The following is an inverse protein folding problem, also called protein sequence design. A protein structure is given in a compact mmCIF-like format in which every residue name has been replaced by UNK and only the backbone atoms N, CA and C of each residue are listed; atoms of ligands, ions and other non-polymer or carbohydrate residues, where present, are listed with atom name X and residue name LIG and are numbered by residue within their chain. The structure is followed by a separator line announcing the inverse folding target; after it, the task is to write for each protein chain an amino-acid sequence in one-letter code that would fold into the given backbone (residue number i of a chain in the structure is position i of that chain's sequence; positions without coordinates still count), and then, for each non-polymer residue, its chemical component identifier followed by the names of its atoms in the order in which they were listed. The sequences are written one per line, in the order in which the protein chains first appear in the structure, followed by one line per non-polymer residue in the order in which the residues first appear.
data_IF_010157624830
#
_entry.id   IF_010157624830
#
_cell.length_a   1.000
_cell.length_b   1.000
_cell.length_c   1.000
_cell.angle_alpha   90.00
_cell.angle_beta   90.00
_cell.angle_gamma   90.00
#
_symmetry.space_group_name_H-M   'P 1'
#
loop_
_entity.id
_entity.type
_entity.pdbx_description
1 polymer ?
#
# COMPACT_ATOMS: atom_id res chain seq x y z
N UNK A 1 1.79 4.10 19.74
CA UNK A 1 1.41 3.59 18.59
C UNK A 1 1.85 1.53 19.18
N UNK A 2 1.21 0.62 18.74
CA UNK A 2 1.00 -0.33 18.37
C UNK A 2 2.15 -0.97 17.63
N UNK A 3 2.38 -0.59 16.04
CA UNK A 3 3.89 -0.61 14.97
C UNK A 3 4.44 0.45 15.60
N UNK A 4 5.61 0.40 14.78
CA UNK A 4 6.11 1.96 14.32
C UNK A 4 5.59 1.84 12.94
N UNK A 5 5.78 3.19 12.56
CA UNK A 5 5.72 3.39 11.01
C UNK A 5 6.48 4.16 10.64
N UNK A 6 7.18 3.89 9.03
CA UNK A 6 8.26 4.90 8.03
C UNK A 6 7.01 5.28 7.30
N UNK A 7 7.48 6.81 6.75
CA UNK A 7 6.66 7.73 6.15
C UNK A 7 7.30 7.91 4.98
N UNK A 8 7.18 7.23 3.89
CA UNK A 8 8.21 7.49 2.29
C UNK A 8 7.78 8.61 1.74
N UNK A 9 8.41 9.30 0.35
CA UNK A 9 8.25 10.11 -0.58
C UNK A 9 8.92 9.76 -1.72
N UNK A 10 8.36 9.86 -2.95
CA UNK A 10 9.02 10.09 -3.95
C UNK A 10 8.42 11.20 -5.05
N UNK A 11 8.83 11.18 -5.71
CA UNK A 11 8.34 12.61 -7.23
C UNK A 11 8.97 12.38 -8.38
N UNK A 12 8.79 11.44 -8.75
CA UNK A 12 9.30 10.70 -10.75
C UNK A 12 9.29 11.68 -11.81
N UNK A 13 8.62 13.31 -11.09
CA UNK A 13 8.26 14.38 -12.36
C UNK A 13 9.48 15.08 -12.32
N UNK A 14 10.29 15.30 -11.63
CA UNK A 14 11.71 16.02 -11.60
C UNK A 14 12.64 15.61 -12.36
N UNK A 15 12.40 13.94 -12.72
CA UNK A 15 13.86 13.25 -14.00
C UNK A 15 12.96 13.09 -15.25
N UNK A 16 13.81 13.89 -16.01
CA UNK A 16 13.76 13.99 -17.52
C UNK A 16 13.44 13.05 -18.01
N UNK A 17 13.41 13.15 -19.47
CA UNK A 17 12.56 12.27 -20.54
C UNK A 17 13.06 10.60 -20.38
N UNK A 18 12.57 9.65 -19.07
CA UNK A 18 13.76 8.27 -18.79
C UNK A 18 12.72 7.02 -19.38
N UNK A 19 13.16 5.97 -20.28
CA UNK A 19 13.10 5.13 -20.70
C UNK A 19 12.34 4.29 -19.88
N UNK A 20 11.53 3.36 -20.35
CA UNK A 20 10.95 2.84 -19.62
C UNK A 20 11.44 1.63 -18.36
N UNK A 21 12.65 0.97 -18.84
CA UNK A 21 13.45 0.35 -18.45
C UNK A 21 14.45 1.46 -17.31
N UNK A 22 14.98 2.20 -18.13
CA UNK A 22 15.66 3.25 -17.03
C UNK A 22 14.64 3.40 -15.76
N UNK A 23 13.31 4.08 -15.68
CA UNK A 23 12.30 3.76 -14.65
C UNK A 23 12.41 2.73 -13.95
N UNK A 24 12.15 1.57 -14.04
CA UNK A 24 12.24 0.30 -13.51
C UNK A 24 13.94 0.26 -12.73
N UNK A 25 15.17 0.51 -13.31
CA UNK A 25 16.05 0.48 -12.59
C UNK A 25 16.55 1.63 -11.48
N UNK A 26 15.77 2.52 -11.54
CA UNK A 26 15.83 3.59 -10.65
C UNK A 26 14.71 3.97 -9.83
N UNK A 27 13.64 3.03 -9.92
CA UNK A 27 12.87 3.30 -8.89
C UNK A 27 13.04 3.38 -7.38
N UNK A 28 13.76 2.64 -6.82
CA UNK A 28 14.18 2.66 -5.77
C UNK A 28 15.09 3.88 -5.53
N UNK A 29 15.66 4.52 -6.25
CA UNK A 29 16.66 5.77 -6.16
C UNK A 29 15.91 7.00 -5.69
N UNK A 30 14.60 7.12 -6.15
CA UNK A 30 13.92 8.16 -5.47
C UNK A 30 12.64 8.38 -4.64
N UNK A 31 13.24 7.30 -4.27
CA UNK A 31 12.24 6.53 -3.00
C UNK A 31 13.10 7.57 -1.64
N UNK A 32 12.59 8.05 -0.81
CA UNK A 32 12.83 9.31 0.24
C UNK A 32 12.14 8.36 1.34
N UNK A 33 13.12 8.03 2.21
CA UNK A 33 12.39 7.77 3.72
C UNK A 33 12.62 9.51 4.68
N UNK A 34 11.34 9.70 4.75
CA UNK A 34 10.94 10.93 4.75
C UNK A 34 10.86 11.09 7.12
N UNK A 35 10.66 9.83 7.57
CA UNK A 35 10.72 10.07 9.20
C UNK A 35 9.69 8.56 9.46
N UNK A 36 10.53 8.19 10.66
CA UNK A 36 9.86 6.94 11.46
C UNK A 36 8.74 7.79 12.40
N UNK A 37 7.97 6.97 12.54
CA UNK A 37 6.61 7.38 13.17
C UNK A 37 6.59 6.61 14.52
N UNK A 38 6.98 6.61 16.03
CA UNK A 38 6.66 5.70 16.60
C UNK A 38 5.72 6.27 18.20
N UNK A 39 5.26 7.71 17.91
CA UNK A 39 3.76 7.80 18.88
C UNK A 39 3.03 8.72 18.13
N UNK A 40 1.87 8.91 18.56
CA UNK A 40 0.69 9.76 18.06
C UNK A 40 1.30 11.13 17.41
N UNK A 41 2.28 11.52 18.49
CA UNK A 41 3.33 12.81 18.62
C UNK A 41 3.06 12.89 17.28
N UNK A 42 4.83 12.22 17.33
CA UNK A 42 5.57 12.20 15.79
C UNK A 42 4.59 12.51 14.38
N UNK A 43 3.32 11.32 14.98
CA UNK A 43 2.12 11.45 13.72
C UNK A 43 2.08 12.67 13.50
N UNK A 44 1.36 13.60 14.27
CA UNK A 44 0.61 14.84 14.27
C UNK A 44 2.03 16.23 13.74
N UNK A 45 3.13 15.76 14.34
CA UNK A 45 4.01 16.34 14.11
C UNK A 45 4.49 16.45 12.49
N UNK A 46 4.60 15.14 12.04
CA UNK A 46 4.90 15.05 10.53
C UNK A 46 3.70 15.46 9.53
N UNK A 47 2.42 15.56 10.03
CA UNK A 47 1.11 15.14 9.16
C UNK A 47 1.33 16.91 9.52
N UNK A 48 1.80 18.13 10.41
CA UNK A 48 1.56 19.26 9.85
C UNK A 48 2.33 19.54 9.28
N UNK A 49 3.76 19.09 9.11
CA UNK A 49 4.69 19.25 8.57
C UNK A 49 4.93 19.03 6.75
N UNK A 50 4.13 18.27 6.43
CA UNK A 50 4.16 17.78 5.10
C UNK A 50 2.92 18.11 4.44
N UNK A 51 3.33 18.22 2.75
CA UNK A 51 2.50 18.97 1.40
C UNK A 51 1.17 18.03 1.42
N UNK A 52 -0.10 19.11 1.76
CA UNK A 52 -0.91 18.31 1.36
C UNK A 52 -1.65 17.73 0.15
N UNK A 53 -2.27 16.47 -0.01
CA UNK A 53 -1.96 16.24 -0.91
C UNK A 53 -2.62 16.67 -2.19
N UNK A 54 -3.99 17.52 -1.85
CA UNK A 54 -4.38 18.54 -3.15
C UNK A 54 -3.37 19.25 -3.38
N UNK A 55 -2.54 19.39 -3.53
CA UNK A 55 -1.11 20.30 -3.63
C UNK A 55 -0.05 19.76 -3.92
N UNK A 56 -0.10 18.01 -3.79
CA UNK A 56 1.48 17.39 -4.46
C UNK A 56 1.50 17.71 -5.77
N UNK A 57 2.37 17.69 -6.68
CA UNK A 57 2.68 17.73 -7.27
C UNK A 57 2.20 16.32 -8.49
N UNK A 58 1.95 16.55 -9.90
CA UNK A 58 1.56 15.39 -11.00
C UNK A 58 2.80 14.18 -10.46
N UNK A 59 2.43 13.20 -10.60
CA UNK A 59 3.23 11.74 -10.19
C UNK A 59 4.23 11.59 -8.92
N UNK A 60 3.63 12.76 -7.81
CA UNK A 60 3.96 12.13 -6.37
C UNK A 60 3.18 11.43 -5.99
N UNK A 61 4.17 10.45 -4.88
CA UNK A 61 3.54 9.52 -4.21
C UNK A 61 4.08 9.67 -2.59
N UNK A 62 3.36 9.61 -2.08
CA UNK A 62 3.05 9.26 -0.31
C UNK A 62 2.97 7.88 -0.28
N UNK A 63 3.84 7.15 0.81
CA UNK A 63 3.71 5.95 1.03
C UNK A 63 4.21 5.86 2.67
N UNK A 64 2.92 5.19 3.77
CA UNK A 64 3.67 4.94 4.99
C UNK A 64 3.13 3.14 5.50
N UNK A 65 4.43 2.72 5.44
CA UNK A 65 4.56 1.37 5.90
C UNK A 65 4.86 1.13 7.03
N UNK A 66 4.52 -0.32 7.69
CA UNK A 66 5.17 -0.24 8.85
C UNK A 66 6.57 -0.83 8.83
N UNK A 67 7.49 -0.12 10.36
CA UNK A 67 8.80 0.32 10.17
C UNK A 67 9.86 -0.98 9.77
N UNK A 68 10.85 -1.30 8.90
CA UNK A 68 11.61 -2.24 8.40
C UNK A 68 10.51 -2.81 7.19
N UNK A 69 9.97 -2.38 6.57
CA UNK A 69 8.72 -3.25 5.16
C UNK A 69 9.30 -1.49 4.78
N UNK A 70 9.86 -1.79 3.05
CA UNK A 70 9.58 -1.17 1.94
C UNK A 70 8.52 -1.03 1.47
N UNK A 71 8.07 -0.02 0.21
CA UNK A 71 7.08 0.40 -0.22
C UNK A 71 7.51 -0.33 -1.43
N UNK A 72 7.78 -1.81 -1.75
CA UNK A 72 8.72 -2.31 -2.78
C UNK A 72 8.21 -3.75 -2.95
N UNK A 73 7.61 -4.18 -4.60
CA UNK A 73 7.07 -5.63 -4.48
C UNK A 73 8.34 -6.74 -4.09
N UNK A 74 9.44 -5.94 -4.48
CA UNK A 74 10.69 -6.98 -4.08
C UNK A 74 10.59 -6.89 -2.26
N UNK A 75 10.28 -6.27 -1.80
CA UNK A 75 9.83 -6.59 0.28
C UNK A 75 9.54 -8.02 0.07
N UNK A 76 9.94 -8.67 1.26
CA UNK A 76 9.30 -9.54 0.95
C UNK A 76 8.32 -10.07 2.52
N UNK A 77 7.93 -8.94 2.71
CA UNK A 77 6.50 -8.44 3.61
C UNK A 77 5.70 -8.22 2.49
N UNK A 78 5.90 -8.26 1.28
CA UNK A 78 4.75 -6.98 0.34
C UNK A 78 4.54 -8.65 -0.90
N UNK A 79 5.76 -9.05 -1.28
CA UNK A 79 6.14 -10.35 -2.32
C UNK A 79 4.82 -11.09 -2.43
N UNK A 80 4.47 -11.66 -1.57
CA UNK A 80 2.64 -12.86 -1.60
C UNK A 80 1.97 -11.56 -1.64
N UNK A 81 1.83 -10.29 -1.27
CA UNK A 81 0.94 -9.37 -0.94
C UNK A 81 0.00 -9.30 -2.21
N UNK A 82 -0.77 -8.24 -1.85
CA UNK A 82 -1.53 -7.88 -3.03
C UNK A 82 -1.89 -6.35 -2.53
N UNK A 83 -3.04 -5.41 -3.01
CA UNK A 83 -3.56 -4.15 -2.99
C UNK A 83 -4.73 -4.00 -3.31
N UNK A 84 -5.15 -3.26 -2.71
CA UNK A 84 -6.84 -2.73 -3.03
C UNK A 84 -6.77 -1.63 -2.93
N UNK A 85 -7.28 -0.99 -4.25
CA UNK A 85 -7.10 0.62 -4.74
C UNK A 85 -8.61 1.17 -4.88
N UNK A 86 -8.78 2.34 -4.44
CA UNK A 86 -9.69 3.36 -5.14
C UNK A 86 -8.98 4.01 -5.67
N UNK A 87 -9.87 4.83 -6.92
CA UNK A 87 -9.54 5.99 -7.87
C UNK A 87 -10.23 6.99 -7.60
N UNK A 88 -10.41 8.04 -7.94
CA UNK A 88 -10.91 8.97 -6.76
C UNK A 88 -10.64 10.74 -8.13
N UNK A 89 -11.44 11.01 -8.91
CA UNK A 89 -11.39 11.91 -9.72
C UNK A 89 -11.05 12.96 -9.09
N UNK A 90 -9.87 13.86 -9.90
CA UNK A 90 -9.08 14.69 -9.07
C UNK A 90 -9.99 16.33 -8.78
N UNK A 91 -10.66 16.67 -10.09
CA UNK A 91 -11.70 17.71 -10.26
C UNK A 91 -12.76 17.28 -8.66
N UNK A 92 -13.40 16.10 -8.96
CA UNK A 92 -14.32 15.58 -7.67
C UNK A 92 -14.11 15.79 -6.16
N UNK A 93 -12.58 15.28 -6.33
CA UNK A 93 -11.94 14.83 -4.56
C UNK A 93 -11.03 15.46 -4.39
N UNK A 94 -10.59 16.99 -5.30
CA UNK A 94 -9.52 18.06 -4.50
C UNK A 94 -9.66 18.36 -3.03
N UNK A 95 -10.97 18.55 -2.43
CA UNK A 95 -11.18 19.37 -1.61
C UNK A 95 -11.67 18.90 -0.63
N UNK A 96 -11.19 16.93 -0.74
CA UNK A 96 -11.38 16.05 0.34
C UNK A 96 -10.10 14.63 0.62
N UNK A 97 -9.39 15.01 -0.51
CA UNK A 97 -8.26 14.20 -0.31
C UNK A 97 -7.75 14.35 1.12
N UNK A 98 -7.31 15.63 1.62
CA UNK A 98 -6.40 15.86 2.39
C UNK A 98 -6.80 15.14 3.83
N UNK A 99 -8.76 15.17 3.97
CA UNK A 99 -9.27 14.06 5.03
C UNK A 99 -9.14 13.35 4.62
N UNK A 100 -9.50 12.96 3.40
CA UNK A 100 -9.27 11.40 3.27
C UNK A 100 -8.07 10.96 3.17
N UNK A 101 -6.85 11.14 3.12
CA UNK A 101 -5.56 10.46 3.64
C UNK A 101 -5.05 10.55 4.90
N UNK A 102 -5.23 11.78 5.39
CA UNK A 102 -5.54 11.68 6.99
C UNK A 102 -6.10 10.38 7.48
N UNK A 103 -7.44 10.31 7.39
CA UNK A 103 -8.39 9.08 7.95
C UNK A 103 -7.41 7.82 7.10
N UNK A 104 -7.21 7.82 6.23
CA UNK A 104 -6.72 6.23 5.80
C UNK A 104 -4.75 6.35 6.66
N UNK A 105 -4.50 7.31 6.49
CA UNK A 105 -3.26 7.25 7.76
C UNK A 105 -3.14 6.91 9.16
N UNK A 106 -4.81 7.26 9.62
CA UNK A 106 -4.83 7.31 11.00
C UNK A 106 -5.65 5.80 11.28
N UNK A 107 -6.46 5.44 10.50
CA UNK A 107 -6.95 4.15 10.30
C UNK A 107 -6.20 2.96 10.09
N UNK A 108 -5.12 2.91 9.47
CA UNK A 108 -3.00 2.32 9.56
C UNK A 108 -2.75 2.38 10.73
N UNK A 109 -2.29 3.42 11.47
CA UNK A 109 -1.85 3.21 12.19
C UNK A 109 -1.93 2.74 13.79
N UNK A 110 -3.62 3.33 13.69
CA UNK A 110 -4.87 2.45 14.58
C UNK A 110 -4.98 1.10 14.69
N UNK A 111 -4.51 0.09 13.44
CA UNK A 111 -4.74 -0.87 12.99
C UNK A 111 -6.28 -1.08 12.78
N UNK A 112 -6.76 -0.24 12.52
CA UNK A 112 -8.07 0.29 12.35
C UNK A 112 -8.80 -0.63 10.58
N UNK A 113 -7.98 -1.40 9.51
CA UNK A 113 -7.61 -1.43 8.38
C UNK A 113 -7.87 -2.62 8.38
N UNK A 114 -7.03 -4.06 9.55
CA UNK A 114 -7.71 -4.98 9.36
C UNK A 114 -8.50 -5.36 10.30
N UNK A 115 -9.97 -5.99 9.75
CA UNK A 115 -10.49 -6.95 10.17
C UNK A 115 -10.32 -7.82 11.46
N UNK A 116 -11.22 -7.61 12.35
CA UNK A 116 -10.81 -7.99 13.76
C UNK A 116 -11.22 -9.61 13.55
N UNK A 117 -10.23 -10.49 13.61
CA UNK A 117 -10.62 -11.79 13.37
C UNK A 117 -11.74 -12.07 14.03
N UNK A 118 -12.54 -13.03 13.43
CA UNK A 118 -13.72 -13.42 14.33
C UNK A 118 -13.68 -14.34 14.90
N UNK A 119 -12.45 -15.46 15.24
CA UNK A 119 -11.59 -15.88 16.03
C UNK A 119 -10.72 -14.91 17.17
N UNK A 120 -10.87 -13.99 18.04
CA UNK A 120 -10.74 -13.92 19.22
C UNK A 120 -9.35 -14.03 19.02
N UNK A 121 -8.28 -13.67 18.50
CA UNK A 121 -6.53 -13.98 18.49
C UNK A 121 -6.08 -12.35 18.09
N UNK A 122 -5.90 -11.83 19.13
CA UNK A 122 -4.63 -10.68 18.22
C UNK A 122 -3.71 -11.54 17.69
N UNK A 123 -3.18 -10.81 16.76
CA UNK A 123 -2.07 -11.47 15.71
C UNK A 123 -0.90 -11.27 16.88
N UNK A 124 -0.69 -12.68 16.77
CA UNK A 124 0.56 -13.00 17.77
C UNK A 124 2.29 -12.78 17.48
N UNK A 125 2.46 -12.23 16.00
CA UNK A 125 3.25 -11.78 15.59
C UNK A 125 3.33 -10.75 14.16
N UNK A 126 4.28 -9.76 14.00
CA UNK A 126 4.20 -9.05 12.80
C UNK A 126 4.14 -9.69 11.78
N UNK A 127 4.38 -11.37 11.41
CA UNK A 127 3.88 -11.63 10.24
C UNK A 127 2.24 -12.33 10.14
N UNK A 128 1.42 -12.05 11.21
CA UNK A 128 -0.07 -12.47 11.40
C UNK A 128 -0.71 -11.45 10.66
N UNK A 129 -0.27 -10.33 10.79
CA UNK A 129 -0.52 -8.69 10.31
C UNK A 129 -0.53 -8.56 9.10
N UNK A 130 -2.09 -8.25 8.48
CA UNK A 130 -2.41 -8.68 6.87
C UNK A 130 -1.36 -7.13 6.27
N UNK A 131 -1.96 -5.55 6.99
CA UNK A 131 -1.65 -5.00 6.07
C UNK A 131 -0.18 -3.93 6.53
N UNK A 132 0.33 -4.07 5.58
CA UNK A 132 1.81 -3.99 5.49
C UNK A 132 2.06 -2.07 5.03
N UNK A 133 1.20 -1.68 4.54
CA UNK A 133 1.23 -0.06 4.30
C UNK A 133 0.09 0.40 3.65
N UNK A 134 0.16 1.68 3.64
CA UNK A 134 -0.90 2.44 2.29
C UNK A 134 0.26 3.42 1.60
N UNK A 135 -0.37 3.70 0.55
CA UNK A 135 -0.16 4.55 -0.36
C UNK A 135 -1.09 5.47 -0.92
N UNK A 136 -0.67 6.55 -0.92
CA UNK A 136 -1.22 7.75 -2.10
C UNK A 136 -0.50 8.40 -3.51
N UNK A 137 -1.28 8.02 -4.24
CA UNK A 137 -0.30 8.49 -5.67
C UNK A 137 -1.30 9.85 -6.07
N UNK A 138 -0.62 10.81 -6.77
CA UNK A 138 -1.43 11.76 -7.58
C UNK A 138 -0.68 11.99 -8.49
N UNK A 139 -2.05 11.90 -9.73
CA UNK A 139 -2.00 11.74 -10.87
C UNK A 139 -2.52 13.32 -11.53
N UNK A 140 -2.55 12.92 -12.85
CA UNK A 140 -3.04 14.30 -13.59
C UNK A 140 -4.79 14.27 -13.66
N UNK A 141 -5.22 13.25 -13.64
CA UNK A 141 -6.68 13.59 -13.65
C UNK A 141 -7.32 12.51 -12.18
N UNK A 142 -6.64 11.90 -11.37
CA UNK A 142 -7.08 11.26 -10.13
C UNK A 142 -6.32 11.04 -9.36
N UNK A 143 -6.89 10.69 -7.63
CA UNK A 143 -6.01 10.33 -6.81
C UNK A 143 -5.83 8.81 -6.80
N UNK A 144 -5.29 8.20 -6.61
CA UNK A 144 -5.63 7.01 -5.90
C UNK A 144 -4.82 6.62 -4.77
N UNK A 145 -5.70 5.92 -3.74
CA UNK A 145 -5.31 5.46 -2.38
C UNK A 145 -5.62 4.00 -2.45
N UNK A 146 -4.48 3.70 -2.13
CA UNK A 146 -4.21 1.87 -1.74
C UNK A 146 -3.55 1.20 -0.60
N UNK A 147 -4.44 0.24 0.32
CA UNK A 147 -4.10 -0.19 1.13
C UNK A 147 -3.00 -1.64 0.55
N UNK A 148 -2.03 -1.87 0.96
CA UNK A 148 -0.61 -3.07 0.73
C UNK A 148 -0.97 -4.09 1.83
N UNK A 149 -0.94 -5.24 1.64
CA UNK A 149 -1.50 -6.52 1.90
C UNK A 149 0.05 -7.24 2.00
N UNK A 150 0.06 -8.07 3.12
CA UNK A 150 1.16 -9.44 3.32
C UNK A 150 1.07 -10.43 2.61
N UNK A 151 -0.21 -10.43 2.19
CA UNK A 151 -1.24 -11.89 1.61
C UNK A 151 -2.29 -11.65 0.66
N UNK A 152 -2.43 -11.92 -0.06
CA UNK A 152 -3.34 -11.93 -0.87
C UNK A 152 -3.96 -13.51 -1.50
N UNK A 153 -5.22 -13.44 -1.60
CA UNK A 153 -6.13 -14.79 -1.49
C UNK A 153 -5.63 -15.31 -2.86
N UNK A 154 -5.11 -16.45 -3.24
CA UNK A 154 -5.17 -17.38 -4.56
C UNK A 154 -6.19 -16.55 -5.53
N UNK A 155 -6.43 -16.22 -6.61
CA UNK A 155 -7.38 -16.34 -7.20
C UNK A 155 -7.87 -17.63 -7.61
N UNK A 156 -8.66 -18.02 -7.13
CA UNK A 156 -9.12 -19.09 -8.15
C UNK A 156 -9.63 -18.86 -9.66
N UNK A 157 -8.79 -19.05 -10.83
CA UNK A 157 -9.31 -19.25 -11.77
C UNK A 157 -10.03 -20.10 -12.51
N UNK A 158 -11.22 -19.48 -12.98
CA UNK A 158 -12.30 -20.97 -13.31
C UNK A 158 -11.40 -22.03 -13.76
N UNK A 159 -10.61 -21.86 -14.26
CA UNK A 159 -9.41 -23.09 -15.01
C UNK A 159 -9.08 -23.76 -13.51
N UNK A 160 -8.71 -23.51 -12.65
CA UNK A 160 -8.36 -23.94 -11.47
C UNK A 160 -9.19 -25.41 -10.94
N UNK A 161 -10.66 -25.43 -11.32
CA UNK A 161 -11.83 -26.01 -10.79
C UNK A 161 -11.90 -27.00 -12.07
N UNK A 162 -11.71 -26.84 -13.11
CA UNK A 162 -11.64 -28.06 -14.54
C UNK A 162 -10.19 -28.55 -14.61
N UNK A 163 -9.36 -28.07 -14.10
CA UNK A 163 -8.17 -29.06 -13.63
C UNK A 163 -8.46 -30.60 -12.83
N UNK A 164 -8.78 -29.54 -11.73
CA UNK A 164 -8.91 -30.62 -10.53
C UNK A 164 -10.13 -31.61 -10.94
N UNK A 165 -11.03 -31.44 -11.74
CA UNK A 165 -12.60 -32.68 -12.50
C UNK A 165 -11.93 -33.25 -13.33
N UNK A 166 -10.74 -32.81 -14.25
CA UNK A 166 -10.13 -33.38 -15.62
C UNK A 166 -9.41 -34.46 -15.03
N UNK A 167 -8.37 -34.33 -13.91
CA UNK A 167 -7.23 -35.10 -13.51
C UNK A 167 -8.26 -36.19 -12.23
N UNK A 168 -8.79 -35.61 -11.74
CA UNK A 168 -9.93 -36.65 -10.94
C UNK A 168 -10.38 -37.57 -11.48
N UNK A 169 -11.37 -37.09 -13.22
CA UNK A 169 -11.63 -38.83 -13.94
C UNK A 169 -10.55 -39.25 -14.72
N UNK A 170 -8.92 -38.75 -14.52
CA UNK A 170 -8.54 -39.48 -15.69
C UNK A 170 -7.63 -40.63 -14.50
N UNK A 171 -7.69 -40.26 -13.17
CA UNK A 171 -7.48 -41.37 -12.07
C UNK A 171 -8.46 -42.31 -12.01
N UNK A 172 -9.80 -42.22 -12.19
CA UNK A 172 -10.27 -43.01 -11.79
C UNK A 172 -10.93 -43.87 -13.56
N UNK A 173 -10.33 -43.70 -14.49
CA UNK A 173 -10.18 -45.20 -15.06
C UNK A 173 -8.40 -45.92 -15.27
N UNK A 174 -8.61 -46.94 -14.36
CA UNK A 174 -7.60 -47.97 -14.49
C UNK A 174 -8.27 -48.49 -13.20
#
# INVERSE_FOLDING_TARGET
LYNEWTMWFDNPSHKGSWSAKERRETWGANLHKVVNIKSVEEFWGLYNNIVPPSTLPQSANYYLFKDGIQPAWEDPANGNGGKWSIQLPREKHRNQIDKLWLYTMLSAIGEMLEAPSSASKLPQSREDELVTGVVLQARSNYYRVSIWTRYADEWDSPNSQEKEVTESIAAGRR
#
